data_IF_154287876518
#
_entry.id   IF_154287876518
#
_cell.length_a   1.000
_cell.length_b   1.000
_cell.length_c   1.000
_cell.angle_alpha   90.00
_cell.angle_beta   90.00
_cell.angle_gamma   90.00
#
_symmetry.space_group_name_H-M   'P 1'
#
loop_
_entity.id
_entity.type
_entity.pdbx_description
1 polymer ?
#
# COMPACT_ATOMS: atom_id res chain seq x y z
N UNK A 1 -0.90 8.27 -22.74
CA UNK A 1 -0.33 8.58 -21.19
C UNK A 1 1.36 8.49 -21.55
N UNK A 2 2.00 7.69 -21.96
CA UNK A 2 3.21 7.52 -21.79
C UNK A 2 4.22 8.58 -22.50
N UNK A 3 3.27 8.86 -23.96
CA UNK A 3 3.39 9.58 -24.66
C UNK A 3 3.79 11.33 -24.74
N UNK A 4 2.82 11.59 -23.72
CA UNK A 4 2.90 12.95 -22.86
C UNK A 4 3.49 12.80 -21.71
N UNK A 5 3.74 11.89 -21.17
CA UNK A 5 5.16 11.67 -20.31
C UNK A 5 6.50 11.96 -21.00
N UNK A 6 6.57 11.61 -21.93
CA UNK A 6 7.69 11.93 -22.67
C UNK A 6 8.18 13.76 -23.57
N UNK A 7 6.45 14.02 -24.06
CA UNK A 7 6.98 15.16 -24.25
C UNK A 7 6.99 16.11 -23.12
N UNK A 8 6.66 16.16 -21.81
CA UNK A 8 6.87 16.69 -20.49
C UNK A 8 8.50 16.58 -20.07
N UNK A 9 8.96 15.67 -20.60
CA UNK A 9 10.89 15.40 -19.95
C UNK A 9 11.77 15.81 -21.62
N UNK A 10 10.52 16.42 -22.38
CA UNK A 10 11.71 16.85 -23.73
C UNK A 10 12.39 15.85 -24.32
N UNK A 11 11.89 14.21 -24.14
CA UNK A 11 12.50 13.27 -24.78
C UNK A 11 11.41 12.62 -25.67
N UNK A 12 12.33 11.68 -26.71
CA UNK A 12 11.66 11.12 -27.97
C UNK A 12 11.61 9.60 -27.70
N UNK A 13 10.38 9.11 -28.35
CA UNK A 13 10.41 7.49 -27.63
C UNK A 13 11.89 6.65 -28.66
N UNK A 14 12.39 7.07 -29.84
CA UNK A 14 13.45 6.60 -30.24
C UNK A 14 14.80 6.26 -29.37
N UNK A 15 14.77 7.24 -28.32
CA UNK A 15 16.01 7.76 -27.29
C UNK A 15 15.76 6.43 -26.28
N UNK A 16 14.76 5.95 -25.85
CA UNK A 16 14.19 5.10 -25.39
C UNK A 16 14.79 3.56 -25.13
N UNK A 17 15.35 3.02 -24.39
CA UNK A 17 16.20 1.69 -24.56
C UNK A 17 15.65 1.07 -23.51
N UNK A 18 14.45 1.45 -22.41
CA UNK A 18 13.84 0.27 -21.79
C UNK A 18 13.09 1.07 -20.74
N UNK A 19 11.62 0.39 -20.17
CA UNK A 19 10.57 0.88 -19.96
C UNK A 19 10.52 0.18 -18.67
N UNK A 20 10.32 0.84 -17.32
CA UNK A 20 9.77 -0.15 -15.80
C UNK A 20 8.67 0.66 -15.79
N UNK A 21 7.61 0.06 -15.49
CA UNK A 21 6.58 0.51 -14.99
C UNK A 21 5.81 -0.34 -13.91
N UNK A 22 5.74 0.56 -13.54
CA UNK A 22 4.94 0.46 -11.57
C UNK A 22 3.16 0.67 -11.58
N UNK A 23 2.40 -0.19 -11.30
CA UNK A 23 1.32 -0.20 -11.41
C UNK A 23 0.66 -0.85 -10.02
N UNK A 24 -0.66 -0.46 -9.81
CA UNK A 24 -1.00 -0.59 -8.69
C UNK A 24 -1.89 -2.10 -9.28
N UNK A 25 -1.65 -3.27 -8.79
CA UNK A 25 -2.06 -4.95 -9.12
C UNK A 25 -1.21 -5.76 -8.83
N UNK A 26 -1.82 -6.84 -9.16
CA UNK A 26 -0.99 -8.16 -9.62
C UNK A 26 -0.47 -8.40 -10.56
N UNK A 27 1.08 -8.89 -10.54
CA UNK A 27 1.29 -8.56 -12.62
C UNK A 27 1.59 -10.15 -12.43
N UNK A 28 0.65 -11.02 -13.56
CA UNK A 28 0.74 -12.28 -13.65
C UNK A 28 1.20 -12.03 -15.26
N UNK A 29 2.08 -13.32 -16.02
CA UNK A 29 2.28 -13.40 -17.24
C UNK A 29 2.91 -11.62 -18.15
N UNK A 30 3.57 -10.79 -17.23
CA UNK A 30 3.79 -9.30 -17.66
C UNK A 30 2.50 -8.64 -18.24
N UNK A 31 1.71 -9.36 -17.55
CA UNK A 31 0.37 -8.15 -17.18
C UNK A 31 -0.68 -8.01 -16.12
N UNK A 32 -1.11 -6.41 -15.68
CA UNK A 32 -1.46 -6.24 -14.64
C UNK A 32 -2.99 -5.43 -15.22
N UNK A 33 -3.76 -6.24 -14.50
CA UNK A 33 -5.14 -5.24 -14.16
C UNK A 33 -4.83 -4.25 -13.40
N UNK A 34 -4.95 -3.07 -13.45
CA UNK A 34 -5.14 -1.91 -12.14
C UNK A 34 -6.22 -2.23 -11.19
N UNK A 35 -5.76 -1.87 -10.32
CA UNK A 35 -6.93 -1.81 -8.74
C UNK A 35 -7.94 -0.89 -9.51
N UNK A 36 -9.30 -0.97 -8.89
CA UNK A 36 -10.16 -0.09 -9.24
C UNK A 36 -10.16 0.66 -10.81
N UNK A 37 -9.63 0.04 -11.76
CA UNK A 37 -9.74 0.62 -13.40
C UNK A 37 -9.92 -0.53 -13.96
N UNK A 38 -11.07 -0.42 -14.87
CA UNK A 38 -11.23 -1.43 -15.70
C UNK A 38 -9.84 -1.42 -17.44
N UNK A 39 -8.69 -1.74 -16.96
CA UNK A 39 -7.68 -0.81 -17.66
C UNK A 39 -6.77 -2.20 -16.97
N UNK A 40 -6.13 -2.57 -17.94
CA UNK A 40 -5.28 -3.92 -18.15
C UNK A 40 -3.69 -3.07 -19.26
N UNK A 41 -2.55 -3.25 -18.42
CA UNK A 41 -1.18 -3.45 -19.13
C UNK A 41 -0.75 -4.07 -19.16
N UNK A 42 -0.23 -4.55 -20.37
CA UNK A 42 0.38 -5.61 -21.16
C UNK A 42 2.04 -5.68 -21.60
N UNK A 43 2.93 -6.20 -21.46
CA UNK A 43 4.09 -5.87 -21.57
C UNK A 43 4.09 -6.13 -22.97
N UNK A 44 3.55 -6.82 -23.51
CA UNK A 44 3.71 -7.60 -25.18
C UNK A 44 3.38 -6.91 -25.93
N UNK A 45 2.25 -6.05 -25.90
CA UNK A 45 1.33 -4.84 -26.36
C UNK A 45 2.21 -3.82 -26.68
N UNK A 46 3.02 -3.42 -25.15
CA UNK A 46 3.99 -2.17 -25.02
C UNK A 46 4.76 -2.01 -25.69
N UNK A 47 5.82 -3.84 -25.78
CA UNK A 47 6.93 -4.31 -26.88
C UNK A 47 6.88 -3.84 -28.31
N UNK A 48 5.52 -4.22 -28.88
CA UNK A 48 4.92 -4.09 -29.89
C UNK A 48 4.79 -2.63 -30.52
N UNK A 49 3.87 -1.78 -29.61
CA UNK A 49 3.52 -0.61 -29.80
C UNK A 49 4.48 0.32 -29.91
N UNK A 50 5.88 0.35 -28.85
CA UNK A 50 6.98 1.10 -28.97
C UNK A 50 7.92 0.54 -29.49
N UNK A 51 7.93 -0.84 -29.84
CA UNK A 51 9.37 -1.18 -30.72
C UNK A 51 10.59 -1.32 -29.75
N UNK A 52 10.07 -1.25 -28.13
CA UNK A 52 11.41 -1.48 -26.95
C UNK A 52 10.83 -2.72 -26.79
N UNK A 53 12.15 -3.85 -26.46
CA UNK A 53 12.43 -5.23 -25.99
C UNK A 53 12.62 -5.29 -24.71
N UNK A 54 13.46 -4.23 -23.95
CA UNK A 54 13.28 -4.39 -22.68
C UNK A 54 12.43 -3.70 -22.12
N UNK A 55 10.86 -4.15 -21.41
CA UNK A 55 9.62 -3.56 -20.80
C UNK A 55 9.74 -4.56 -19.56
N UNK A 56 9.76 -3.70 -18.69
CA UNK A 56 9.21 -4.66 -17.15
C UNK A 56 8.07 -4.03 -16.56
N UNK A 57 6.84 -4.91 -16.11
CA UNK A 57 6.08 -4.50 -15.37
C UNK A 57 5.79 -4.79 -13.75
N UNK A 58 6.13 -3.91 -13.01
CA UNK A 58 6.01 -4.69 -11.45
C UNK A 58 5.00 -4.01 -10.80
N UNK A 59 4.85 -4.29 -9.72
CA UNK A 59 3.89 -4.41 -9.09
C UNK A 59 4.16 -2.80 -7.95
N UNK A 60 3.73 -1.88 -7.23
CA UNK A 60 3.81 -0.53 -6.86
C UNK A 60 4.48 -0.68 -5.29
N UNK A 61 4.32 -1.62 -4.90
CA UNK A 61 5.00 -2.51 -3.69
C UNK A 61 5.95 -3.11 -4.09
N UNK A 62 6.70 -4.08 -4.66
CA UNK A 62 7.38 -4.42 -5.76
C UNK A 62 8.48 -3.47 -5.82
N UNK A 63 8.41 -2.30 -6.85
CA UNK A 63 9.08 -1.56 -6.83
C UNK A 63 9.19 -0.37 -6.08
N UNK A 64 8.52 -0.01 -5.03
CA UNK A 64 9.52 0.71 -3.72
C UNK A 64 10.27 -0.65 -3.19
N UNK A 65 10.21 -2.00 -3.19
CA UNK A 65 10.96 -2.65 -2.21
C UNK A 65 12.30 -2.52 -3.23
N UNK A 66 12.55 -2.49 -4.68
CA UNK A 66 13.74 -2.44 -5.19
C UNK A 66 14.45 -1.42 -4.61
N UNK A 67 14.19 -0.09 -3.94
CA UNK A 67 14.19 1.42 -3.81
C UNK A 67 14.80 1.22 -2.35
N UNK A 68 14.31 0.58 -1.48
CA UNK A 68 14.47 0.62 -0.23
C UNK A 68 16.19 0.47 0.56
N UNK A 69 16.75 -0.32 -0.24
CA UNK A 69 18.52 -0.49 -0.30
C UNK A 69 18.87 1.06 -0.22
N UNK A 70 18.47 1.76 -1.22
CA UNK A 70 18.76 3.34 -1.71
C UNK A 70 18.72 4.69 -0.90
N UNK A 71 17.56 4.11 -0.27
CA UNK A 71 16.85 5.70 0.41
C UNK A 71 17.96 5.52 1.45
N UNK A 72 18.57 7.42 1.46
CA UNK A 72 19.28 8.38 1.74
C UNK A 72 18.24 9.14 2.86
N UNK A 73 19.25 9.16 4.22
CA UNK A 73 18.45 10.12 5.14
C UNK A 73 18.90 12.05 4.13
N UNK A 74 17.78 12.68 4.28
CA UNK A 74 16.83 12.96 5.24
C UNK A 74 15.56 12.37 4.88
N UNK A 75 15.07 11.92 3.43
CA UNK A 75 14.43 10.64 3.13
C UNK A 75 13.33 9.96 4.37
N UNK A 76 14.16 9.76 5.08
CA UNK A 76 13.09 8.93 6.20
C UNK A 76 13.29 9.43 7.50
N UNK A 77 12.22 8.43 8.36
CA UNK A 77 12.46 9.67 9.93
C UNK A 77 12.59 7.51 10.87
N UNK A 78 14.04 7.88 11.66
CA UNK A 78 14.10 6.07 12.01
C UNK A 78 13.22 6.27 13.30
N UNK A 79 12.09 5.14 13.32
CA UNK A 79 11.56 4.65 14.79
C UNK A 79 12.29 4.07 15.58
N UNK A 80 13.15 3.50 15.21
CA UNK A 80 14.05 2.51 16.20
C UNK A 80 15.34 2.26 15.78
N UNK A 81 16.40 2.51 16.66
CA UNK A 81 17.68 2.58 16.78
C UNK A 81 18.58 1.50 16.40
N UNK A 82 17.62 0.52 16.18
CA UNK A 82 18.49 -0.44 15.84
C UNK A 82 18.97 -0.86 14.66
N UNK A 83 20.01 -0.81 14.31
CA UNK A 83 20.40 -0.92 12.68
C UNK A 83 19.52 -2.60 12.09
N UNK A 84 19.50 -3.14 10.76
CA UNK A 84 19.23 -4.13 10.60
C UNK A 84 20.58 -4.69 10.55
N UNK A 85 20.59 -6.31 11.04
CA UNK A 85 22.07 -6.89 11.02
C UNK A 85 22.21 -7.98 9.76
N UNK A 86 20.33 -7.98 8.95
CA UNK A 86 20.53 -9.07 7.82
C UNK A 86 20.09 -8.11 6.65
N UNK A 87 20.71 -8.62 5.34
CA UNK A 87 20.56 -7.67 4.33
C UNK A 87 18.84 -7.88 3.84
N UNK A 88 17.94 -8.10 4.30
CA UNK A 88 16.42 -8.21 4.65
C UNK A 88 15.51 -7.27 4.99
N UNK A 89 15.05 -6.64 4.19
CA UNK A 89 14.07 -5.48 4.32
C UNK A 89 12.24 -5.94 3.83
N UNK A 90 11.27 -4.99 4.72
CA UNK A 90 10.29 -5.54 4.66
C UNK A 90 9.73 -3.94 4.11
N UNK A 91 8.46 -4.24 3.66
CA UNK A 91 7.92 -3.07 3.29
C UNK A 91 6.83 -3.18 3.39
N UNK A 92 5.67 -2.07 4.12
CA UNK A 92 4.39 -1.95 4.55
C UNK A 92 4.07 -0.30 3.69
N UNK A 93 3.25 -0.42 2.76
CA UNK A 93 2.62 0.55 2.57
C UNK A 93 1.03 0.73 2.84
N UNK A 94 0.53 1.92 3.17
CA UNK A 94 -0.54 1.96 4.00
C UNK A 94 -1.08 3.28 2.91
N UNK A 95 -2.22 2.98 2.38
CA UNK A 95 -3.19 3.89 1.63
C UNK A 95 -4.48 3.75 1.22
N UNK A 96 -5.39 3.79 0.02
CA UNK A 96 -6.31 2.59 0.27
C UNK A 96 -6.71 1.58 0.65
N UNK A 97 -5.37 0.87 0.15
CA UNK A 97 -5.16 -0.62 0.80
C UNK A 97 -3.70 -0.80 1.78
N UNK A 98 -3.88 -1.84 1.85
CA UNK A 98 -2.55 -2.53 2.84
C UNK A 98 -1.40 -3.38 1.69
N UNK A 99 -0.18 -2.98 1.07
CA UNK A 99 0.82 -3.26 0.14
C UNK A 99 1.46 -4.06 1.05
N UNK A 100 2.11 -4.91 1.16
CA UNK A 100 3.25 -6.14 2.33
C UNK A 100 3.52 -6.29 1.07
N UNK A 101 5.25 -6.40 1.00
CA UNK A 101 6.26 -6.57 0.24
C UNK A 101 7.98 -6.97 1.03
N UNK A 102 8.83 -7.75 0.62
CA UNK A 102 10.16 -7.87 1.12
C UNK A 102 11.30 -7.70 0.19
N UNK A 103 12.53 -7.26 0.04
CA UNK A 103 13.40 -7.43 -0.62
C UNK A 103 14.76 -8.20 0.37
N UNK A 104 15.37 -8.98 -0.59
CA UNK A 104 16.54 -9.87 0.04
C UNK A 104 17.93 -8.96 -0.74
N UNK A 105 19.08 -8.93 -0.01
CA UNK A 105 20.04 -8.26 -0.43
C UNK A 105 20.51 -9.54 -0.87
N UNK A 106 21.44 -10.13 -1.75
CA UNK A 106 22.42 -11.57 -1.52
C UNK A 106 23.33 -11.43 -3.00
N UNK A 107 24.53 -11.70 -2.45
CA UNK A 107 25.14 -11.59 -4.11
C UNK A 107 25.32 -9.95 -5.23
N UNK A 108 25.07 -8.98 -4.18
CA UNK A 108 24.91 -7.83 -4.94
C UNK A 108 23.81 -7.64 -5.79
N UNK A 109 22.92 -8.53 -5.65
CA UNK A 109 21.52 -8.73 -6.62
C UNK A 109 20.19 -8.81 -5.14
N UNK A 110 19.17 -7.68 -5.80
CA UNK A 110 17.90 -7.73 -4.74
C UNK A 110 16.97 -8.46 -5.17
N UNK A 111 16.93 -9.37 -4.79
CA UNK A 111 15.15 -10.67 -4.40
C UNK A 111 14.16 -10.19 -4.30
N UNK A 112 13.21 -9.88 -4.50
CA UNK A 112 11.80 -9.39 -3.80
C UNK A 112 11.15 -10.69 -4.00
N UNK A 113 10.01 -10.33 -2.64
CA UNK A 113 9.18 -11.40 -2.37
C UNK A 113 7.94 -10.35 -2.06
N UNK A 114 7.46 -10.83 -3.40
CA UNK A 114 6.28 -10.13 -3.48
C UNK A 114 5.35 -10.78 -2.71
N UNK A 115 3.77 -10.12 -1.63
CA UNK A 115 3.04 -10.55 -1.42
C UNK A 115 1.76 -9.81 -1.00
N UNK A 116 1.16 -10.51 -0.40
CA UNK A 116 -0.07 -10.42 -0.31
C UNK A 116 -0.61 -10.06 1.45
N UNK A 117 -0.22 -9.81 2.50
CA UNK A 117 0.21 -10.18 3.39
C UNK A 117 -1.20 -8.60 3.83
N UNK A 118 -1.52 -8.00 3.36
CA UNK A 118 -2.88 -7.12 3.49
C UNK A 118 -4.34 -7.76 3.84
N UNK A 119 -4.01 -9.23 2.77
CA UNK A 119 -5.49 -9.98 2.64
C UNK A 119 -5.20 -11.05 4.18
N UNK A 120 -3.92 -10.65 4.98
CA UNK A 120 -3.66 -11.55 6.21
C UNK A 120 -5.28 -11.73 6.73
N UNK A 121 -5.63 -12.53 7.80
CA UNK A 121 -6.69 -12.41 8.78
C UNK A 121 -6.06 -11.77 10.06
N UNK A 122 -6.44 -10.55 10.53
CA UNK A 122 -6.53 -10.37 11.92
C UNK A 122 -6.01 -11.08 13.33
N UNK A 123 -5.60 -11.19 14.25
CA UNK A 123 -5.37 -11.68 15.42
C UNK A 123 -6.66 -10.96 16.16
N UNK A 124 -7.42 -11.69 17.25
CA UNK A 124 -8.60 -11.19 17.99
C UNK A 124 -8.07 -10.49 18.83
N UNK A 125 -8.44 -9.43 18.97
CA UNK A 125 -8.29 -8.69 20.82
C UNK A 125 -8.94 -9.66 21.44
N UNK A 126 -8.82 -9.05 22.47
CA UNK A 126 -8.87 -9.49 24.43
C UNK A 126 -10.55 -9.83 24.46
N UNK A 127 -11.27 -10.25 24.78
CA UNK A 127 -12.47 -10.36 24.88
C UNK A 127 -12.72 -9.04 26.10
N UNK A 128 -13.87 -8.43 26.26
CA UNK A 128 -14.18 -7.18 26.70
C UNK A 128 -13.89 -6.06 26.40
N UNK A 129 -13.27 -5.74 25.71
CA UNK A 129 -12.02 -4.69 25.01
C UNK A 129 -12.98 -3.65 24.26
N UNK A 130 -12.52 -2.46 23.85
CA UNK A 130 -13.57 -1.70 23.26
C UNK A 130 -12.84 -1.48 21.63
N UNK A 131 -11.86 -2.19 21.42
CA UNK A 131 -11.45 -3.25 20.52
C UNK A 131 -11.88 -4.45 19.37
N UNK A 132 -12.61 -5.48 20.67
CA UNK A 132 -13.17 -6.40 20.52
C UNK A 132 -14.78 -6.19 20.28
N UNK A 133 -15.06 -5.00 20.68
CA UNK A 133 -16.70 -4.87 20.20
C UNK A 133 -16.72 -4.19 19.05
N UNK A 134 -15.45 -3.13 18.58
CA UNK A 134 -15.42 -2.66 17.57
C UNK A 134 -15.37 -3.41 16.04
N UNK A 135 -14.42 -4.98 16.76
CA UNK A 135 -14.12 -5.75 15.46
C UNK A 135 -15.64 -6.59 15.45
N UNK A 136 -16.41 -6.99 16.26
CA UNK A 136 -17.89 -7.15 16.32
C UNK A 136 -18.78 -6.88 15.49
N UNK A 137 -18.47 -5.53 15.65
CA UNK A 137 -19.67 -4.61 14.70
C UNK A 137 -19.56 -4.57 13.26
N UNK A 138 -18.21 -4.92 13.18
CA UNK A 138 -17.71 -4.92 11.68
C UNK A 138 -17.75 -6.19 10.98
N UNK A 139 -17.51 -7.06 11.94
CA UNK A 139 -18.19 -8.39 11.13
C UNK A 139 -19.13 -8.87 10.79
N UNK A 140 -20.48 -8.29 11.73
CA UNK A 140 -21.20 -7.92 10.92
C UNK A 140 -21.79 -7.51 9.70
N UNK A 141 -20.99 -7.07 8.71
CA UNK A 141 -20.97 -6.19 7.28
C UNK A 141 -19.61 -7.19 6.37
N UNK A 142 -18.90 -7.62 7.64
CA UNK A 142 -17.54 -8.20 7.34
C UNK A 142 -17.54 -9.67 7.71
N UNK A 143 -17.84 -10.83 7.32
CA UNK A 143 -17.37 -11.68 8.26
C UNK A 143 -16.32 -12.37 7.63
N UNK A 144 -15.07 -11.67 7.17
CA UNK A 144 -13.91 -11.90 7.25
C UNK A 144 -13.00 -10.61 7.34
N UNK A 145 -12.42 -10.42 7.66
CA UNK A 145 -11.59 -8.88 8.33
C UNK A 145 -10.01 -9.86 7.94
N UNK A 146 -9.88 -8.97 6.76
CA UNK A 146 -8.02 -8.70 6.87
C UNK A 146 -7.68 -8.06 7.61
N UNK A 147 -6.01 -7.76 7.33
CA UNK A 147 -5.72 -6.83 8.20
C UNK A 147 -6.07 -5.37 7.29
N UNK A 148 -6.14 -5.52 5.55
CA UNK A 148 -6.04 -4.27 4.67
C UNK A 148 -7.53 -3.66 4.90
N UNK A 149 -8.16 -4.42 5.71
CA UNK A 149 -9.92 -3.99 6.10
C UNK A 149 -10.13 -3.08 6.96
N UNK A 150 -9.10 -3.50 7.97
CA UNK A 150 -8.81 -2.12 9.19
C UNK A 150 -7.60 -1.18 9.04
N UNK A 151 -6.43 -1.60 8.53
CA UNK A 151 -5.45 -0.93 8.45
C UNK A 151 -5.33 -0.31 7.16
N UNK A 152 -6.05 0.69 6.92
CA UNK A 152 -6.33 0.91 5.51
C UNK A 152 -6.84 2.65 5.66
N UNK A 153 -7.11 3.65 4.37
CA UNK A 153 -7.85 4.82 4.59
C UNK A 153 -9.68 4.21 4.77
N UNK A 154 -10.14 3.34 3.86
CA UNK A 154 -11.67 2.82 4.38
C UNK A 154 -11.60 2.32 5.65
N UNK A 155 -10.43 1.48 6.14
CA UNK A 155 -10.30 1.07 7.07
C UNK A 155 -10.58 1.97 8.49
N UNK A 156 -9.99 3.23 8.54
CA UNK A 156 -9.68 3.92 9.82
C UNK A 156 -11.17 4.08 9.68
N UNK A 157 -12.16 4.75 8.42
CA UNK A 157 -13.48 5.10 8.53
C UNK A 157 -14.56 3.35 9.25
N UNK A 158 -14.08 2.76 8.66
CA UNK A 158 -14.64 1.29 9.46
C UNK A 158 -14.31 1.43 10.93
N UNK A 159 -13.35 1.70 11.74
CA UNK A 159 -13.42 1.52 12.94
C UNK A 159 -13.53 3.11 13.56
N UNK A 160 -13.41 4.17 13.15
CA UNK A 160 -14.60 5.03 13.67
C UNK A 160 -16.11 5.77 13.58
N UNK A 161 -16.17 4.50 12.80
CA UNK A 161 -17.94 4.47 12.65
C UNK A 161 -18.33 3.84 13.45
N UNK A 162 -17.55 2.20 14.16
CA UNK A 162 -17.60 1.46 14.71
C UNK A 162 -17.59 1.99 16.29
N UNK A 163 -17.07 2.96 16.41
CA UNK A 163 -16.46 3.83 18.21
C UNK A 163 -17.89 4.88 18.06
N UNK A 164 -17.98 5.06 16.97
CA UNK A 164 -18.78 6.46 16.97
C UNK A 164 -20.60 5.42 17.02
N UNK A 165 -20.74 4.44 16.97
CA UNK A 165 -21.91 3.84 17.36
C UNK A 165 -21.92 3.21 18.69
N UNK A 166 -21.16 2.76 19.51
CA UNK A 166 -20.29 2.41 20.73
C UNK A 166 -20.78 3.59 21.68
N UNK A 167 -20.34 4.82 20.76
CA UNK A 167 -20.59 5.77 21.86
C UNK A 167 -21.72 7.00 21.48
N UNK A 168 -22.79 6.67 21.04
CA UNK A 168 -23.93 7.00 20.83
C UNK A 168 -23.44 8.71 19.97
N UNK A 169 -22.60 8.43 19.24
CA UNK A 169 -22.28 9.60 18.10
C UNK A 169 -22.81 9.51 16.52
N UNK A 170 -23.61 10.49 15.92
CA UNK A 170 -23.88 10.05 14.54
C UNK A 170 -23.22 10.60 13.33
N UNK A 171 -21.75 11.09 14.24
CA UNK A 171 -20.94 12.04 13.10
C UNK A 171 -20.27 10.53 11.72
N UNK A 172 -20.43 11.44 10.79
CA UNK A 172 -19.48 10.80 9.69
C UNK A 172 -18.46 11.74 8.93
N UNK A 173 -17.27 10.78 8.90
CA UNK A 173 -15.92 11.70 7.95
C UNK A 173 -15.39 10.58 7.15
N UNK A 174 -15.05 11.58 6.38
CA UNK A 174 -13.68 10.73 5.81
C UNK A 174 -12.44 10.62 6.18
N UNK A 175 -11.92 9.45 5.67
CA UNK A 175 -10.43 9.41 6.35
C UNK A 175 -9.42 9.83 6.90
N UNK A 176 -9.58 11.33 5.53
CA UNK A 176 -8.85 12.42 5.62
C UNK A 176 -9.02 13.53 6.85
N UNK A 177 -10.06 13.23 7.08
CA UNK A 177 -10.57 14.62 8.46
C UNK A 177 -10.46 13.58 9.07
N UNK A 178 -10.88 12.27 9.54
CA UNK A 178 -10.80 11.59 10.50
C UNK A 178 -9.01 11.26 11.09
N UNK A 179 -7.84 11.65 10.09
CA UNK A 179 -6.20 11.45 10.29
C UNK A 179 -6.05 13.25 10.79
N UNK A 180 -6.77 13.96 9.98
CA UNK A 180 -6.27 15.11 10.49
C UNK A 180 -6.61 15.58 11.79
N UNK A 181 -7.86 15.39 12.09
CA UNK A 181 -8.19 15.34 14.08
C UNK A 181 -7.67 14.85 14.79
N UNK A 182 -7.02 13.30 14.47
CA UNK A 182 -6.31 12.92 15.24
C UNK A 182 -5.12 12.93 15.63
N UNK A 183 -4.26 13.51 14.21
CA UNK A 183 -2.89 14.86 14.54
C UNK A 183 -3.33 15.92 15.41
N UNK A 184 -3.99 16.41 15.61
CA UNK A 184 -4.51 17.85 16.03
C UNK A 184 -5.04 17.29 17.43
N UNK A 185 -5.15 16.58 18.12
CA UNK A 185 -5.95 16.37 19.30
C UNK A 185 -5.62 14.60 19.54
N UNK A 186 -4.93 14.20 20.79
CA UNK A 186 -4.52 13.28 21.00
C UNK A 186 -5.63 12.86 21.93
N UNK A 187 -6.60 13.34 22.01
CA UNK A 187 -7.93 12.71 22.71
C UNK A 187 -9.19 12.69 21.94
N UNK A 188 -10.13 11.55 21.91
CA UNK A 188 -11.43 11.68 20.76
C UNK A 188 -11.39 10.77 19.90
N UNK A 189 -12.28 9.75 19.56
CA UNK A 189 -12.56 8.75 18.85
C UNK A 189 -12.12 9.03 17.65
N UNK A 190 -11.43 9.74 17.02
CA UNK A 190 -10.84 10.35 15.87
C UNK A 190 -9.40 9.73 16.25
N UNK A 191 -8.82 9.90 17.15
CA UNK A 191 -7.69 9.14 17.61
C UNK A 191 -7.17 8.05 18.41
N UNK A 192 -9.02 7.77 18.68
CA UNK A 192 -8.81 5.99 19.06
C UNK A 192 -8.73 5.27 18.11
N UNK A 193 -9.50 5.97 16.63
CA UNK A 193 -9.54 5.27 15.66
C UNK A 193 -8.41 5.00 15.30
N UNK A 194 -7.39 5.89 14.92
CA UNK A 194 -5.96 5.85 14.34
C UNK A 194 -4.79 5.11 15.39
N UNK A 195 -5.52 4.49 16.20
CA UNK A 195 -4.19 4.24 17.60
C UNK A 195 -4.28 2.60 17.48
#
# INVERSE_FOLDING_TARGET
LISNFLLEINSFINSINCFRICAAGPVEDGKVKITNRNLVISRIELMEFFKIKDIEIFNDAEAACYFIPHIKKPSYTTLNSKVPKNHTFGYIALGTGLGVSAVKLTHGKSIIISGEGGYCHIPYPEKNTISREVINLIEKDYPRISCERLISGPGIVLIYNALSKINNNSSKLSSEKIVNFASKNAQGLEFEACK
#
